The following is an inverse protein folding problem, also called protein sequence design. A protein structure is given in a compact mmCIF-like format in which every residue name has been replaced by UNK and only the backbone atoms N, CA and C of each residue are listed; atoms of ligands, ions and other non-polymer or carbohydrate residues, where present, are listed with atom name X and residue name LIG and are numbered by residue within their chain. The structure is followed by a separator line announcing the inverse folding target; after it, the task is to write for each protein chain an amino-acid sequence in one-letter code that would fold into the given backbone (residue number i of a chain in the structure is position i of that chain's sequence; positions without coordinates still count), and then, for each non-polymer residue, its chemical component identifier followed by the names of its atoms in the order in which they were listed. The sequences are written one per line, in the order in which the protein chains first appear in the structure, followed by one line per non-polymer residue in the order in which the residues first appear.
data_IF_522853000734
#
_entry.id   IF_522853000734
#
_cell.length_a   1.000
_cell.length_b   1.000
_cell.length_c   1.000
_cell.angle_alpha   90.00
_cell.angle_beta   90.00
_cell.angle_gamma   90.00
#
_symmetry.space_group_name_H-M   'P 1'
#
loop_
_entity.id
_entity.type
_entity.pdbx_description
1 polymer ?
#
# COMPACT_ATOMS: atom_id res chain seq x y z
N UNK A 1 30.03 46.06 -35.35
CA UNK A 1 29.08 45.07 -35.85
C UNK A 1 29.58 43.95 -34.84
N UNK A 2 28.91 43.82 -34.01
CA UNK A 2 27.37 43.91 -33.18
C UNK A 2 27.42 44.10 -31.94
N UNK A 3 26.68 45.14 -31.40
CA UNK A 3 26.02 45.13 -29.75
C UNK A 3 25.38 44.51 -29.53
N UNK A 4 26.12 43.46 -28.90
CA UNK A 4 25.45 42.23 -28.30
C UNK A 4 25.00 42.78 -26.87
N UNK A 5 23.68 43.72 -26.86
CA UNK A 5 23.76 44.57 -25.10
C UNK A 5 22.28 43.69 -25.19
N UNK A 6 22.18 42.86 -24.07
CA UNK A 6 20.87 42.28 -23.93
C UNK A 6 20.29 43.46 -23.83
N UNK A 7 18.72 43.65 -24.55
CA UNK A 7 17.78 44.69 -24.04
C UNK A 7 17.21 44.44 -22.52
N UNK A 8 16.73 45.49 -22.35
CA UNK A 8 16.06 45.94 -21.15
C UNK A 8 14.67 44.87 -20.86
N UNK A 9 14.00 44.44 -21.76
CA UNK A 9 13.15 43.26 -21.55
C UNK A 9 14.00 42.06 -20.92
N UNK A 10 14.71 41.78 -21.73
CA UNK A 10 15.70 40.21 -21.61
C UNK A 10 16.08 40.11 -20.10
N UNK A 11 16.70 41.77 -19.27
CA UNK A 11 17.64 41.60 -18.19
C UNK A 11 16.41 41.65 -17.11
N UNK A 12 15.16 42.13 -17.40
CA UNK A 12 13.66 42.22 -17.01
C UNK A 12 13.68 40.84 -16.52
N UNK A 13 13.40 40.11 -17.79
CA UNK A 13 13.05 38.33 -17.55
C UNK A 13 13.62 37.26 -16.45
N UNK A 14 15.16 37.91 -16.80
CA UNK A 14 16.14 36.95 -16.10
C UNK A 14 16.08 37.31 -14.55
N UNK A 15 15.49 38.91 -14.59
CA UNK A 15 15.72 39.02 -12.98
C UNK A 15 14.95 38.59 -12.23
N UNK A 16 13.27 38.60 -12.72
CA UNK A 16 12.44 37.83 -12.42
C UNK A 16 12.18 36.58 -12.24
N UNK A 17 12.43 36.05 -13.38
CA UNK A 17 12.79 34.15 -13.06
C UNK A 17 13.96 33.63 -11.77
N UNK A 18 14.90 34.39 -11.58
CA UNK A 18 15.95 34.64 -10.56
C UNK A 18 15.19 34.63 -9.83
N UNK A 19 14.07 35.61 -9.36
CA UNK A 19 13.48 36.20 -8.06
C UNK A 19 12.86 34.84 -7.80
N UNK A 20 11.68 33.90 -8.90
CA UNK A 20 11.19 33.23 -8.66
C UNK A 20 11.50 31.84 -8.33
N UNK A 21 12.56 31.38 -8.54
CA UNK A 21 13.41 30.29 -8.58
C UNK A 21 13.93 30.62 -6.81
N UNK A 22 14.65 31.89 -6.43
CA UNK A 22 14.87 32.00 -4.97
C UNK A 22 13.69 31.89 -3.88
N UNK A 23 12.76 32.51 -4.22
CA UNK A 23 11.08 32.35 -3.96
C UNK A 23 11.05 30.81 -3.54
N UNK A 24 11.37 29.90 -4.36
CA UNK A 24 10.92 28.74 -4.56
C UNK A 24 11.75 27.97 -3.34
N UNK A 25 13.35 28.04 -3.94
CA UNK A 25 13.95 27.18 -2.48
C UNK A 25 13.97 27.93 -1.49
N UNK A 26 13.73 29.32 -1.57
CA UNK A 26 13.47 29.50 0.10
C UNK A 26 12.22 29.18 1.21
N UNK A 27 11.26 28.57 0.25
CA UNK A 27 9.76 28.35 0.69
C UNK A 27 9.86 26.59 0.46
N UNK A 28 11.14 25.53 -0.01
CA UNK A 28 11.43 24.00 0.02
C UNK A 28 11.28 24.07 1.42
N UNK A 29 10.76 23.07 1.67
CA UNK A 29 10.54 22.39 3.14
C UNK A 29 9.75 22.94 3.90
N UNK A 30 8.58 23.60 3.80
CA UNK A 30 7.41 24.36 4.16
C UNK A 30 6.04 23.69 3.97
N UNK A 31 6.58 22.01 4.70
CA UNK A 31 5.61 21.19 4.77
C UNK A 31 4.70 21.20 6.03
N UNK A 32 3.31 22.12 5.61
CA UNK A 32 2.28 22.11 6.48
C UNK A 32 2.32 21.36 7.65
N UNK A 33 2.59 21.71 8.68
CA UNK A 33 2.74 20.82 10.19
C UNK A 33 1.21 19.96 10.36
N UNK A 34 0.17 20.08 9.49
CA UNK A 34 -1.17 19.07 9.31
C UNK A 34 -0.50 18.07 8.73
N UNK A 35 0.14 18.02 7.72
CA UNK A 35 0.37 17.03 6.85
C UNK A 35 1.62 16.43 7.40
N UNK A 36 2.17 17.02 8.36
CA UNK A 36 2.81 16.06 8.92
C UNK A 36 2.16 15.18 10.25
N UNK A 37 1.53 15.52 10.98
CA UNK A 37 0.66 14.99 12.00
C UNK A 37 -0.19 14.03 11.29
N UNK A 38 -0.93 14.03 10.01
CA UNK A 38 -1.68 13.60 9.37
C UNK A 38 -0.87 12.34 9.19
N UNK A 39 0.40 12.45 8.39
CA UNK A 39 1.72 11.15 8.26
C UNK A 39 2.10 10.40 9.12
N UNK A 40 1.80 11.01 9.97
CA UNK A 40 2.18 10.20 11.60
C UNK A 40 0.90 9.38 12.27
N UNK A 41 -0.14 9.73 11.88
CA UNK A 41 -1.74 9.19 12.39
C UNK A 41 -1.36 8.41 11.49
N UNK A 42 -1.23 8.08 10.07
CA UNK A 42 -1.43 7.66 9.06
C UNK A 42 -0.46 6.05 9.10
N UNK A 43 0.50 6.71 9.60
CA UNK A 43 1.81 5.87 9.63
C UNK A 43 1.40 4.63 10.90
N UNK A 44 0.97 5.64 12.34
CA UNK A 44 0.39 4.43 13.01
C UNK A 44 -0.17 3.71 12.60
N UNK A 45 -1.69 4.08 12.30
CA UNK A 45 -2.71 2.78 12.46
C UNK A 45 -2.18 1.92 11.11
N UNK A 46 -1.47 2.18 10.19
CA UNK A 46 -1.18 1.32 9.21
C UNK A 46 -0.12 0.44 9.90
N UNK A 47 0.81 0.72 10.94
CA UNK A 47 1.66 -0.55 11.59
C UNK A 47 1.01 -1.30 12.64
N UNK A 48 -0.20 -0.60 13.23
CA UNK A 48 -1.33 -1.37 13.86
C UNK A 48 -1.99 -2.11 13.27
N UNK A 49 -2.22 -1.76 12.08
CA UNK A 49 -3.00 -2.60 10.97
C UNK A 49 -1.91 -4.26 10.63
N UNK A 50 -1.15 -3.49 10.40
CA UNK A 50 0.04 -4.79 10.12
C UNK A 50 0.52 -5.34 10.94
N UNK A 51 0.51 -5.37 12.29
CA UNK A 51 0.81 -5.92 13.55
C UNK A 51 -0.85 -7.10 13.59
N UNK A 52 -2.17 -6.65 13.83
CA UNK A 52 -2.84 -7.01 13.39
C UNK A 52 -3.02 -7.95 13.04
N UNK A 53 -2.79 -7.71 11.48
CA UNK A 53 -2.61 -8.76 10.47
C UNK A 53 -1.68 -10.16 10.59
N UNK A 54 -0.08 -9.29 10.88
CA UNK A 54 0.46 -10.83 11.04
C UNK A 54 0.18 -11.60 12.33
N UNK A 55 -0.13 -11.01 13.53
CA UNK A 55 -1.21 -11.88 14.38
C UNK A 55 -1.97 -12.67 14.23
N UNK A 56 -3.08 -11.97 12.80
CA UNK A 56 -4.18 -12.85 12.67
C UNK A 56 -3.58 -14.50 11.78
N UNK A 57 -2.67 -14.33 10.65
CA UNK A 57 -1.90 -14.86 10.08
C UNK A 57 -1.26 -16.05 10.48
N UNK A 58 -0.83 -15.63 11.90
CA UNK A 58 0.11 -16.70 12.94
C UNK A 58 -1.22 -17.46 13.35
N UNK A 59 -2.10 -16.67 13.93
CA UNK A 59 -3.33 -17.36 14.78
C UNK A 59 -3.99 -18.23 13.60
N UNK A 60 -4.56 -18.03 12.55
CA UNK A 60 -4.79 -19.11 11.37
C UNK A 60 -3.63 -20.66 11.46
N UNK A 61 -2.31 -20.40 11.04
CA UNK A 61 -1.50 -21.26 11.20
C UNK A 61 -1.31 -21.99 11.96
N UNK A 62 -1.29 -21.37 13.30
CA UNK A 62 -1.03 -21.94 14.76
C UNK A 62 -2.48 -22.76 14.61
N UNK A 63 -3.49 -22.49 14.35
CA UNK A 63 -5.07 -23.38 14.52
C UNK A 63 -4.82 -24.21 13.56
N UNK A 64 -4.52 -24.54 11.95
CA UNK A 64 -4.32 -24.87 10.99
C UNK A 64 -3.39 -26.18 11.84
N UNK A 65 -2.32 -26.10 12.54
CA UNK A 65 -1.18 -26.89 12.49
C UNK A 65 -1.70 -27.67 13.98
N UNK A 66 -2.45 -27.23 14.51
CA UNK A 66 -3.09 -27.41 15.78
C UNK A 66 -4.02 -28.39 15.46
N UNK A 67 -5.00 -28.28 14.62
CA UNK A 67 -6.20 -29.34 13.46
C UNK A 67 -5.10 -30.38 13.18
N UNK A 68 -4.57 -30.24 12.29
CA UNK A 68 -3.98 -31.33 11.78
C UNK A 68 -2.84 -32.21 12.45
N UNK A 69 -2.29 -31.73 13.66
CA UNK A 69 -1.71 -32.62 14.99
C UNK A 69 -2.79 -33.42 15.53
N UNK A 70 -3.90 -32.85 16.06
CA UNK A 70 -4.73 -33.74 16.20
C UNK A 70 -5.08 -35.39 15.96
N UNK A 71 -4.90 -34.94 14.13
CA UNK A 71 -5.44 -36.23 13.07
C UNK A 71 -3.78 -37.40 12.68
N UNK A 72 -2.59 -36.79 13.56
CA UNK A 72 -1.16 -37.18 13.41
C UNK A 72 -1.35 -38.86 13.54
N UNK A 73 -2.10 -39.72 14.47
CA UNK A 73 -2.13 -41.28 14.65
C UNK A 73 -2.83 -41.70 13.24
N UNK A 74 -2.72 -40.84 12.06
CA UNK A 74 -3.52 -41.66 10.57
C UNK A 74 -3.34 -40.62 9.60
N UNK A 75 -1.89 -40.68 9.23
CA UNK A 75 -0.85 -40.29 8.30
C UNK A 75 -1.85 -39.81 7.31
N UNK A 76 -2.68 -40.85 6.51
CA UNK A 76 -3.40 -40.65 5.29
C UNK A 76 -4.71 -38.94 5.57
N UNK A 77 -5.01 -39.12 7.03
CA UNK A 77 -6.36 -38.12 6.78
C UNK A 77 -4.94 -36.69 7.51
N UNK A 78 -3.98 -36.53 7.48
CA UNK A 78 -3.36 -35.32 8.07
C UNK A 78 -2.53 -34.77 6.67
N UNK A 79 -2.40 -35.53 5.31
CA UNK A 79 -2.30 -35.05 4.36
C UNK A 79 -3.56 -34.62 3.65
N UNK A 80 -4.72 -35.37 3.70
CA UNK A 80 -5.99 -34.61 3.57
C UNK A 80 -6.75 -33.31 3.74
N UNK A 81 -6.64 -33.07 5.54
CA UNK A 81 -6.67 -32.19 5.94
C UNK A 81 -5.84 -30.86 5.56
N UNK A 82 -4.17 -31.19 6.01
CA UNK A 82 -3.44 -29.93 5.68
C UNK A 82 -3.53 -29.61 3.80
N UNK A 83 -4.00 -30.97 2.99
CA UNK A 83 -4.21 -29.84 1.43
C UNK A 83 -5.45 -29.11 1.74
N UNK A 84 -6.67 -29.47 2.30
CA UNK A 84 -8.10 -29.56 2.26
C UNK A 84 -8.29 -28.07 2.77
N UNK A 85 -7.35 -28.16 3.96
CA UNK A 85 -7.51 -26.17 4.66
C UNK A 85 -6.77 -25.52 4.15
N UNK A 86 -5.86 -25.54 3.44
CA UNK A 86 -4.53 -24.92 2.83
C UNK A 86 -6.16 -24.43 1.68
N UNK A 87 -6.48 -25.53 0.75
CA UNK A 87 -7.13 -24.80 -0.72
C UNK A 87 -8.49 -24.17 -0.34
N UNK A 88 -9.14 -24.42 1.21
CA UNK A 88 -10.37 -23.53 1.67
C UNK A 88 -9.72 -22.69 1.71
N UNK A 89 -8.77 -21.95 2.43
CA UNK A 89 -8.45 -20.86 2.91
C UNK A 89 -7.93 -19.48 1.40
N UNK A 90 -6.75 -20.36 0.50
CA UNK A 90 -7.02 -20.09 -0.70
C UNK A 90 -7.98 -19.67 -1.56
N UNK A 91 -8.76 -20.54 -1.67
CA UNK A 91 -10.06 -20.06 -2.38
C UNK A 91 -11.01 -18.87 -1.70
N UNK A 92 -11.28 -19.22 -0.82
CA UNK A 92 -12.05 -17.79 0.40
C UNK A 92 -11.34 -16.63 -0.15
N UNK A 93 -9.90 -16.87 0.34
CA UNK A 93 -9.17 -15.23 -0.73
C UNK A 93 -9.49 -15.04 -1.90
N UNK A 94 -9.34 -16.03 -3.29
CA UNK A 94 -9.49 -15.63 -4.07
C UNK A 94 -10.75 -15.51 -4.70
N UNK A 95 -12.03 -16.01 -3.79
CA UNK A 95 -13.05 -15.49 -3.78
C UNK A 95 -14.03 -14.17 -3.72
N UNK A 96 -12.77 -13.88 -2.15
CA UNK A 96 -13.49 -12.15 -1.60
C UNK A 96 -12.56 -11.52 -2.89
N UNK A 97 -11.54 -11.56 -3.38
CA UNK A 97 -11.21 -10.31 -4.01
C UNK A 97 -11.39 -10.75 -5.32
N UNK A 98 -12.01 -11.63 -5.66
CA UNK A 98 -12.75 -11.89 -7.47
C UNK A 98 -14.03 -11.11 -7.13
N UNK A 99 -15.01 -11.06 -6.12
CA UNK A 99 -15.96 -11.02 -6.02
C UNK A 99 -16.29 -9.54 -5.42
N UNK A 100 -15.63 -8.93 -4.37
CA UNK A 100 -15.40 -7.47 -4.10
C UNK A 100 -14.37 -6.63 -4.17
N UNK A 101 -13.56 -6.70 -4.37
CA UNK A 101 -12.21 -6.20 -4.95
C UNK A 101 -11.36 -6.70 -6.09
N UNK A 102 -11.10 -6.76 -6.92
CA UNK A 102 -10.16 -6.62 -8.21
C UNK A 102 -8.99 -6.76 -8.17
N UNK A 103 -8.98 -5.27 -7.54
CA UNK A 103 -7.57 -4.41 -6.87
C UNK A 103 -6.77 -4.86 -6.12
N UNK A 104 -7.75 -5.33 -5.30
CA UNK A 104 -6.69 -5.86 -4.07
C UNK A 104 -5.77 -7.09 -4.24
N UNK A 105 -6.11 -8.12 -5.82
CA UNK A 105 -5.22 -9.28 -5.88
C UNK A 105 -3.82 -8.90 -6.51
N UNK A 106 -3.20 -10.10 -5.93
CA UNK A 106 -1.32 -10.03 -5.86
C UNK A 106 -0.66 -8.97 -4.72
N UNK A 107 0.17 -8.31 -5.13
CA UNK A 107 0.96 -7.56 -4.32
C UNK A 107 0.43 -6.22 -3.75
N UNK A 108 -0.44 -5.62 -5.00
CA UNK A 108 -0.91 -4.14 -4.54
C UNK A 108 -0.12 -3.12 -5.13
N UNK A 109 1.76 -3.07 -4.94
CA UNK A 109 2.30 -2.34 -5.12
C UNK A 109 1.54 -1.39 -6.59
N UNK A 110 1.74 -2.22 -7.91
CA UNK A 110 1.31 -1.63 -8.70
C UNK A 110 -0.08 -0.81 -8.93
N UNK A 111 -0.54 -1.03 -7.90
CA UNK A 111 -1.93 -0.46 -7.81
C UNK A 111 -2.00 1.35 -6.65
N UNK A 112 -0.90 0.71 -6.61
CA UNK A 112 -0.64 2.23 -5.29
C UNK A 112 0.48 3.57 -6.46
N UNK A 113 1.38 2.30 -6.79
CA UNK A 113 2.40 3.21 -8.05
C UNK A 113 0.93 3.74 -8.74
N UNK A 114 0.11 3.23 -9.43
CA UNK A 114 -0.95 4.10 -10.11
C UNK A 114 -1.62 4.53 -10.00
N UNK A 115 -1.98 4.80 -8.85
CA UNK A 115 -2.95 5.38 -7.74
C UNK A 115 -2.26 6.57 -7.82
N UNK A 116 -0.85 6.80 -7.75
CA UNK A 116 0.11 8.21 -7.06
C UNK A 116 0.41 8.90 -8.67
N UNK A 117 0.12 8.07 -9.68
CA UNK A 117 0.34 8.83 -10.92
C UNK A 117 -1.64 8.92 -11.05
N UNK A 118 -2.49 9.17 -10.82
CA UNK A 118 -3.48 9.15 -10.81
C UNK A 118 -4.37 8.01 -11.98
N UNK A 119 -3.56 7.27 -12.24
CA UNK A 119 -3.89 6.93 -13.14
C UNK A 119 -4.70 5.39 -12.87
N UNK A 120 -4.75 4.85 -11.19
CA UNK A 120 -6.16 3.88 -10.60
C UNK A 120 -6.87 4.82 -9.32
N UNK A 121 -7.78 3.92 -9.32
CA UNK A 121 -8.70 5.13 -7.98
C UNK A 121 -8.31 3.89 -6.88
N UNK A 122 -8.81 4.97 -5.56
CA UNK A 122 -7.93 4.17 -3.81
C UNK A 122 -9.58 4.04 -3.78
N UNK A 123 -9.71 2.46 -3.49
CA UNK A 123 -10.95 2.16 -2.81
C UNK A 123 -10.66 1.29 -1.47
N UNK A 124 -10.49 2.45 -0.42
CA UNK A 124 -10.28 1.90 0.60
C UNK A 124 -11.05 0.83 1.32
N UNK A 125 -12.30 1.26 1.61
CA UNK A 125 -13.74 0.62 2.15
C UNK A 125 -13.46 -0.82 1.30
N UNK A 126 -12.98 -0.64 -0.10
CA UNK A 126 -13.31 -2.64 -0.26
C UNK A 126 -12.07 -3.11 -0.22
N UNK A 127 -11.13 -2.71 -0.48
CA UNK A 127 -9.61 -3.02 -0.46
C UNK A 127 -8.81 -3.59 0.65
N UNK A 128 -9.06 -2.72 1.78
CA UNK A 128 -8.82 -2.75 2.97
C UNK A 128 -8.85 -4.25 3.89
N UNK A 129 -10.84 -4.31 3.99
CA UNK A 129 -10.88 -5.90 4.43
C UNK A 129 -10.67 -6.65 3.67
N UNK A 130 -10.99 -6.49 1.98
CA UNK A 130 -10.74 -7.99 1.42
C UNK A 130 -9.53 -8.34 1.55
N UNK A 131 -8.25 -7.52 1.40
CA UNK A 131 -7.08 -7.42 1.29
C UNK A 131 -6.71 -8.23 2.68
N UNK A 132 -7.06 -7.76 3.73
CA UNK A 132 -6.66 -8.50 4.88
C UNK A 132 -7.32 -9.34 5.30
N UNK A 133 -8.60 -9.73 4.64
CA UNK A 133 -9.21 -11.16 5.58
C UNK A 133 -8.70 -12.41 4.54
N UNK A 134 -8.64 -11.80 3.06
CA UNK A 134 -7.79 -11.97 1.64
C UNK A 134 -6.51 -13.13 2.11
N UNK A 135 -5.89 -12.28 2.85
CA UNK A 135 -4.50 -12.53 3.11
C UNK A 135 -4.47 -13.19 4.16
N UNK A 136 -5.42 -13.65 5.48
CA UNK A 136 -4.96 -14.87 6.26
C UNK A 136 -4.84 -15.82 5.94
N UNK A 137 -5.03 -16.40 5.30
CA UNK A 137 -5.35 -17.76 4.86
C UNK A 137 -4.04 -18.66 4.22
#
# INVERSE_FOLDING_TARGET
MNENTPSFEQQQFTRAKRRVSIRRLLNRDKTPLAILLAAAVVGTLAGLVGVAFEKAVNAVLNWRIGTVASFADREWLVWVWAFGLSALFAMVGYFLVRKFAPEAGGSGIPEIEGALEELRPVRWWRVLPVKFIGGMG
#
